data_IF_857538044808
#
_entry.id   IF_857538044808
#
_cell.length_a   1.000
_cell.length_b   1.000
_cell.length_c   1.000
_cell.angle_alpha   90.00
_cell.angle_beta   90.00
_cell.angle_gamma   90.00
#
_symmetry.space_group_name_H-M   'P 1'
#
loop_
_entity.id
_entity.type
_entity.pdbx_description
1 polymer ?
#
# COMPACT_ATOMS: atom_id res chain seq x y z
N UNK A 1 -3.05 -10.05 -8.03
CA UNK A 1 -4.49 -11.03 -7.78
C UNK A 1 -5.19 -10.38 -9.09
N UNK A 2 -5.76 -9.31 -9.52
CA UNK A 2 -5.96 -8.51 -10.38
C UNK A 2 -5.87 -8.69 -11.63
N UNK A 3 -4.85 -9.33 -12.32
CA UNK A 3 -5.06 -9.05 -13.95
C UNK A 3 -5.66 -10.36 -14.22
N UNK A 4 -5.64 -11.81 -13.54
CA UNK A 4 -6.55 -12.95 -13.82
C UNK A 4 -7.93 -12.95 -13.96
N UNK A 5 -8.59 -11.60 -12.79
CA UNK A 5 -9.80 -11.22 -12.93
C UNK A 5 -10.26 -10.63 -13.55
N UNK A 6 -9.83 -9.64 -14.50
CA UNK A 6 -10.22 -8.15 -15.30
C UNK A 6 -11.20 -8.69 -16.32
N UNK A 7 -11.03 -10.56 -16.77
CA UNK A 7 -12.46 -10.43 -17.94
C UNK A 7 -13.56 -10.47 -17.04
N UNK A 8 -13.69 -10.96 -16.40
CA UNK A 8 -14.73 -11.16 -15.57
C UNK A 8 -15.40 -9.52 -14.82
N UNK A 9 -14.44 -8.83 -13.94
CA UNK A 9 -14.74 -7.90 -13.89
C UNK A 9 -15.66 -6.71 -15.26
N UNK A 10 -15.17 -7.33 -16.42
CA UNK A 10 -15.27 -6.47 -17.77
C UNK A 10 -16.84 -7.04 -17.90
N UNK A 11 -17.02 -8.52 -17.73
CA UNK A 11 -18.34 -9.20 -18.10
C UNK A 11 -19.95 -8.85 -17.23
N UNK A 12 -19.35 -8.62 -15.69
CA UNK A 12 -20.28 -8.50 -14.96
C UNK A 12 -20.51 -6.98 -14.98
N UNK A 13 -19.75 -5.96 -14.97
CA UNK A 13 -19.81 -5.04 -14.92
C UNK A 13 -19.85 -4.00 -16.07
N UNK A 14 -20.02 -5.22 -17.22
CA UNK A 14 -20.68 -4.45 -18.42
C UNK A 14 -19.40 -3.22 -18.77
N UNK A 15 -18.33 -3.29 -18.34
CA UNK A 15 -16.71 -2.30 -18.83
C UNK A 15 -16.14 -2.92 -19.64
N UNK A 16 -15.59 -1.96 -20.62
CA UNK A 16 -14.78 -2.11 -21.72
C UNK A 16 -13.48 -2.60 -20.99
N UNK A 17 -12.44 -2.95 -21.79
CA UNK A 17 -11.11 -3.33 -21.34
C UNK A 17 -10.16 -2.62 -21.29
N UNK A 18 -10.59 -0.84 -21.29
CA UNK A 18 -9.86 0.31 -21.20
C UNK A 18 -10.60 0.84 -19.64
N UNK A 19 -11.20 0.72 -19.57
CA UNK A 19 -11.95 1.08 -17.72
C UNK A 19 -10.94 0.25 -16.49
N UNK A 20 -11.07 -1.49 -16.86
CA UNK A 20 -10.51 -2.15 -16.04
C UNK A 20 -8.65 -1.45 -16.31
N UNK A 21 -8.25 -1.45 -17.30
CA UNK A 21 -6.84 -1.17 -17.36
C UNK A 21 -6.21 0.46 -16.52
N UNK A 22 -7.60 1.32 -17.04
CA UNK A 22 -7.71 2.68 -16.48
C UNK A 22 -7.75 2.43 -14.85
N UNK A 23 -8.16 1.43 -14.25
CA UNK A 23 -8.18 1.20 -12.62
C UNK A 23 -6.99 0.70 -12.37
N UNK A 24 -6.71 -0.16 -13.01
CA UNK A 24 -5.11 -0.49 -12.86
C UNK A 24 -3.96 0.43 -12.39
N UNK A 25 -4.08 1.03 -13.85
CA UNK A 25 -2.51 1.99 -14.07
C UNK A 25 -3.53 3.58 -12.96
N UNK A 26 -4.54 3.84 -12.76
CA UNK A 26 -5.19 4.71 -11.50
C UNK A 26 -4.23 4.08 -9.67
N UNK A 27 -4.99 2.96 -9.66
CA UNK A 27 -4.17 2.32 -8.68
C UNK A 27 -2.29 2.36 -8.32
N UNK A 28 -1.89 2.10 -8.89
CA UNK A 28 -0.30 2.67 -9.38
C UNK A 28 -0.01 3.96 -8.81
N UNK A 29 -0.82 4.85 -9.97
CA UNK A 29 -0.04 6.07 -9.48
C UNK A 29 -0.96 6.36 -8.25
N UNK A 30 -2.24 6.68 -7.45
CA UNK A 30 -2.27 6.94 -6.39
C UNK A 30 -1.21 6.69 -5.69
N UNK A 31 -1.32 5.44 -5.34
CA UNK A 31 -0.32 4.34 -4.40
C UNK A 31 1.24 4.90 -4.43
N UNK A 32 2.01 5.68 -5.93
CA UNK A 32 2.93 6.43 -5.72
C UNK A 32 3.34 7.66 -5.21
N UNK A 33 1.72 8.32 -5.04
CA UNK A 33 1.60 9.88 -4.23
C UNK A 33 1.41 9.59 -3.26
N UNK A 34 0.86 8.19 -2.63
CA UNK A 34 0.47 8.18 -1.21
C UNK A 34 1.81 7.70 -0.78
N UNK A 35 2.97 7.19 -1.02
CA UNK A 35 4.06 6.73 -0.73
C UNK A 35 4.92 8.25 -0.01
N UNK A 36 4.69 9.10 -0.60
CA UNK A 36 5.47 10.32 -0.09
C UNK A 36 4.50 10.77 0.74
N UNK A 37 3.42 11.21 0.49
CA UNK A 37 2.58 11.64 2.02
C UNK A 37 2.77 10.65 3.47
N UNK A 38 3.15 9.49 3.54
CA UNK A 38 3.38 8.71 4.20
C UNK A 38 4.59 8.77 5.21
N UNK A 39 5.41 9.12 4.73
CA UNK A 39 6.92 9.14 5.02
C UNK A 39 6.71 10.44 6.24
N UNK A 40 6.12 11.37 5.57
CA UNK A 40 5.89 12.75 6.52
C UNK A 40 4.46 12.33 7.75
N UNK A 41 3.61 11.65 7.46
CA UNK A 41 2.47 11.59 8.27
C UNK A 41 3.17 10.90 9.25
N UNK A 42 4.20 9.60 8.97
CA UNK A 42 4.38 9.15 10.04
C UNK A 42 5.45 9.62 10.75
N UNK A 43 6.07 10.48 10.16
CA UNK A 43 7.05 11.28 11.15
C UNK A 43 6.48 12.31 12.05
N UNK A 44 5.20 12.53 11.84
CA UNK A 44 4.20 13.64 12.63
C UNK A 44 3.95 13.29 13.73
N UNK A 45 2.95 12.13 13.22
CA UNK A 45 1.88 11.47 14.29
C UNK A 45 2.58 9.84 15.02
N UNK A 46 3.51 9.69 14.43
CA UNK A 46 4.10 8.43 15.12
C UNK A 46 4.14 7.21 14.22
N UNK A 47 4.75 5.97 14.46
CA UNK A 47 4.84 5.11 13.32
C UNK A 47 3.45 4.09 13.20
N UNK A 48 3.17 3.58 14.22
CA UNK A 48 1.81 2.98 14.66
C UNK A 48 1.01 3.02 14.05
N UNK A 49 0.07 4.81 14.64
CA UNK A 49 -1.06 5.04 14.35
C UNK A 49 -1.35 5.06 12.79
N UNK A 50 0.17 5.80 12.19
CA UNK A 50 -0.15 5.87 10.89
C UNK A 50 -0.42 4.66 10.02
N UNK A 51 0.58 3.53 10.27
CA UNK A 51 0.13 2.34 9.88
C UNK A 51 -1.27 1.61 9.96
N UNK A 52 -1.80 1.76 11.58
CA UNK A 52 -3.11 1.02 11.83
C UNK A 52 -4.47 1.94 10.93
N UNK A 53 -4.27 3.52 10.48
CA UNK A 53 -4.62 3.63 9.49
C UNK A 53 -4.83 2.97 8.34
N UNK A 54 -3.99 3.13 7.60
CA UNK A 54 -3.57 2.96 6.54
C UNK A 54 -4.06 1.57 6.18
N UNK A 55 -3.55 0.37 7.21
CA UNK A 55 -4.27 -1.04 7.12
C UNK A 55 -5.79 -0.93 7.56
N UNK A 56 -6.53 0.27 8.36
CA UNK A 56 -7.87 0.33 8.31
C UNK A 56 -8.75 0.78 6.94
N UNK A 57 -7.80 1.57 6.16
CA UNK A 57 -8.61 1.98 5.07
C UNK A 57 -8.24 0.88 3.69
N UNK A 58 -7.49 0.01 3.98
CA UNK A 58 -7.04 -1.48 2.84
C UNK A 58 -7.81 -2.00 3.03
N UNK A 59 -8.54 -2.74 4.62
CA UNK A 59 -10.00 -3.10 4.72
C UNK A 59 -10.81 -2.73 4.13
N UNK A 60 -11.29 -1.86 4.59
CA UNK A 60 -12.15 -0.74 4.32
C UNK A 60 -12.36 -0.93 2.65
N UNK A 61 -11.51 -0.61 1.78
CA UNK A 61 -11.31 -0.67 0.58
C UNK A 61 -11.35 -1.74 -0.30
N UNK A 62 -11.17 -3.19 0.34
CA UNK A 62 -10.83 -4.35 0.23
C UNK A 62 -12.18 -4.96 0.28
N UNK A 63 -12.89 -4.54 1.55
CA UNK A 63 -14.70 -4.98 1.68
C UNK A 63 -15.27 -4.36 0.40
N UNK A 64 -15.42 -3.08 0.25
CA UNK A 64 -16.25 -2.46 -0.24
C UNK A 64 -15.72 -3.20 -2.10
N UNK A 65 -14.66 -3.29 -2.28
CA UNK A 65 -14.62 -4.07 -3.79
C UNK A 65 -15.23 -5.39 -3.99
N UNK A 66 -15.32 -6.85 -2.80
CA UNK A 66 -15.96 -7.35 -2.21
C UNK A 66 -17.56 -7.52 -2.53
N UNK A 67 -17.70 -6.70 -1.72
CA UNK A 67 -19.14 -6.13 -2.05
C UNK A 67 -19.91 -5.33 -3.28
N UNK A 68 -18.77 -5.04 -3.95
CA UNK A 68 -19.52 -3.80 -4.82
C UNK A 68 -20.35 -4.81 -6.06
N UNK A 69 -21.64 -3.95 -6.24
CA UNK A 69 -22.67 -3.68 -7.19
C UNK A 69 -22.57 -3.15 -8.51
N UNK A 70 -21.81 -2.39 -8.32
CA UNK A 70 -21.67 -1.28 -9.63
C UNK A 70 -20.00 -1.12 -9.79
N UNK A 71 -19.56 -0.79 -10.80
CA UNK A 71 -17.98 -0.16 -11.09
C UNK A 71 -17.88 1.08 -10.74
N UNK A 72 -18.26 1.80 -9.95
CA UNK A 72 -18.36 3.08 -9.56
C UNK A 72 -17.50 2.45 -7.77
N UNK A 73 -18.31 1.97 -7.21
CA UNK A 73 -18.34 1.61 -5.72
C UNK A 73 -16.97 0.58 -5.89
N UNK A 74 -16.81 -0.57 -6.92
CA UNK A 74 -15.52 -1.31 -7.03
C UNK A 74 -14.38 -0.32 -7.06
N UNK A 75 -14.52 0.63 -8.02
CA UNK A 75 -13.88 1.56 -8.38
C UNK A 75 -13.41 2.56 -6.78
N UNK A 76 -14.25 3.20 -6.21
CA UNK A 76 -14.29 3.76 -4.84
C UNK A 76 -13.32 2.99 -3.99
N UNK A 77 -13.61 1.75 -3.75
CA UNK A 77 -13.19 0.09 -3.38
C UNK A 77 -11.63 0.26 -3.86
N UNK A 78 -11.67 0.08 -5.07
CA UNK A 78 -9.73 0.41 -5.70
C UNK A 78 -8.67 1.64 -4.88
N UNK A 79 -9.61 2.49 -5.18
CA UNK A 79 -8.69 4.10 -5.09
C UNK A 79 -8.63 4.10 -2.97
N UNK A 80 -9.50 3.40 -2.56
CA UNK A 80 -9.38 3.11 -0.87
C UNK A 80 -8.10 2.00 -0.88
N UNK A 81 -8.06 1.53 -1.53
CA UNK A 81 -6.89 0.14 -1.58
C UNK A 81 -5.79 0.71 -1.93
N UNK A 82 -5.50 1.77 -3.14
CA UNK A 82 -4.48 2.40 -3.48
C UNK A 82 -3.66 3.22 -2.79
N UNK A 83 -4.48 4.12 -2.08
CA UNK A 83 -4.04 4.70 -0.90
C UNK A 83 -3.24 3.86 0.57
N UNK A 84 -4.02 3.04 0.40
CA UNK A 84 -3.42 2.61 1.76
C UNK A 84 -1.71 1.47 1.57
N UNK A 85 -2.50 0.95 0.40
CA UNK A 85 -0.90 0.60 -0.31
C UNK A 85 0.62 0.88 0.14
N UNK A 86 0.62 2.25 -0.29
CA UNK A 86 1.37 3.03 -0.35
C UNK A 86 2.24 2.78 1.37
N UNK A 87 1.12 2.96 2.37
CA UNK A 87 1.63 2.71 3.87
C UNK A 87 2.74 2.10 3.86
N UNK A 88 2.15 0.81 4.08
CA UNK A 88 2.49 -0.34 4.00
C UNK A 88 4.43 -0.45 4.00
N UNK A 89 4.63 0.27 2.27
CA UNK A 89 6.08 0.18 1.93
C UNK A 89 6.68 0.47 2.24
N UNK A 90 6.44 1.97 2.83
CA UNK A 90 7.25 3.54 3.53
C UNK A 90 7.53 2.92 4.85
N UNK A 91 6.47 2.50 5.91
CA UNK A 91 6.23 2.58 7.20
C UNK A 91 7.13 1.12 7.52
N UNK A 92 7.05 0.11 6.72
CA UNK A 92 8.16 -0.98 7.19
C UNK A 92 9.56 -0.64 7.12
N UNK A 93 9.95 -0.06 5.96
CA UNK A 93 10.78 0.28 5.81
C UNK A 93 11.83 1.36 7.33
N UNK A 94 10.83 2.08 7.17
CA UNK A 94 10.87 3.11 8.68
C UNK A 94 11.35 2.47 10.06
N UNK A 95 10.29 1.54 10.48
CA UNK A 95 9.68 1.00 11.37
C UNK A 95 11.10 -0.05 11.49
N UNK A 96 11.82 -0.60 10.32
CA UNK A 96 13.13 -1.29 10.22
C UNK A 96 14.36 -0.58 10.92
N UNK A 97 14.46 0.79 10.50
CA UNK A 97 15.15 1.44 10.70
C UNK A 97 15.52 2.01 12.03
N UNK A 98 14.65 2.52 12.37
CA UNK A 98 13.53 2.92 13.96
C UNK A 98 14.15 1.96 14.92
N UNK A 99 14.12 0.68 14.61
CA UNK A 99 14.26 -0.71 15.67
C UNK A 99 15.34 -0.91 15.57
N UNK A 100 16.26 -1.54 14.24
CA UNK A 100 17.28 -2.14 14.05
C UNK A 100 18.30 -1.03 13.78
N UNK A 101 19.56 -1.31 14.49
CA UNK A 101 20.99 -0.45 14.21
C UNK A 101 21.56 -0.89 13.00
N UNK A 102 22.31 -0.30 12.54
CA UNK A 102 23.13 -0.62 11.16
C UNK A 102 23.85 -1.90 10.61
N UNK A 103 23.89 -2.78 11.94
CA UNK A 103 24.56 -4.04 11.26
C UNK A 103 23.50 -5.22 10.80
N UNK A 104 22.23 -4.95 11.55
CA UNK A 104 21.16 -5.78 10.90
C UNK A 104 20.51 -5.02 10.29
N UNK A 105 20.38 -3.37 9.92
CA UNK A 105 19.38 -3.19 8.82
C UNK A 105 19.08 -3.88 7.76
N UNK A 106 20.29 -3.64 7.38
CA UNK A 106 21.22 -4.69 5.75
C UNK A 106 19.95 -5.82 5.58
N UNK A 107 19.97 -6.74 6.11
CA UNK A 107 19.66 -7.91 6.47
C UNK A 107 18.20 -8.03 6.27
N UNK A 108 17.18 -7.35 7.38
CA UNK A 108 16.25 -7.17 7.22
C UNK A 108 15.44 -6.06 6.38
N UNK A 109 15.86 -4.99 5.47
CA UNK A 109 15.82 -4.81 4.55
C UNK A 109 15.87 -5.89 3.42
N UNK A 110 16.58 -6.69 3.27
CA UNK A 110 16.51 -7.81 2.09
C UNK A 110 15.47 -8.76 2.76
N UNK A 111 15.13 -9.50 3.82
CA UNK A 111 13.66 -9.94 4.16
C UNK A 111 12.55 -8.94 3.73
N UNK A 112 12.63 -7.80 3.77
CA UNK A 112 11.32 -7.53 3.40
C UNK A 112 11.18 -6.96 2.14
N UNK A 113 12.37 -6.74 1.36
CA UNK A 113 12.16 -6.80 -0.19
C UNK A 113 12.14 -8.33 -1.11
N UNK A 114 12.75 -9.25 0.03
CA UNK A 114 12.09 -10.72 -0.53
C UNK A 114 10.73 -10.54 -0.68
N UNK A 115 9.94 -10.50 0.37
CA UNK A 115 8.87 -10.57 0.80
C UNK A 115 8.12 -9.69 -0.01
N UNK A 116 8.24 -8.54 -0.51
CA UNK A 116 7.51 -7.96 -1.46
C UNK A 116 7.60 -8.52 -2.92
N UNK A 117 8.87 -8.75 -3.22
CA UNK A 117 8.82 -9.26 -4.46
C UNK A 117 7.85 -10.68 -4.84
N UNK A 118 7.79 -11.76 -3.90
CA UNK A 118 7.37 -12.50 -3.58
C UNK A 118 5.48 -12.28 -3.82
N UNK A 119 5.77 -11.44 -3.03
CA UNK A 119 3.96 -10.96 -3.19
C UNK A 119 3.44 -11.31 -4.64
N UNK A 120 3.68 -9.93 -5.02
CA UNK A 120 3.41 -10.15 -7.00
C UNK A 120 3.56 -11.28 -7.85
N UNK A 121 5.02 -12.29 -7.10
CA UNK A 121 4.84 -13.38 -8.05
C UNK A 121 3.80 -14.55 -7.54
N UNK A 122 3.37 -14.54 -6.16
CA UNK A 122 2.33 -15.32 -5.83
C UNK A 122 0.93 -15.29 -5.77
N UNK A 123 0.75 -13.86 -6.15
CA UNK A 123 -0.83 -13.05 -5.98
C UNK A 123 -1.66 -13.63 -7.39
N UNK A 124 -0.69 -13.65 -9.05
CA UNK A 124 -1.55 -14.14 -10.05
C UNK A 124 -2.33 -15.63 -9.76
N UNK A 125 -1.37 -16.75 -9.12
CA UNK A 125 -2.14 -17.70 -9.21
C UNK A 125 -3.20 -18.14 -8.25
N UNK A 126 -3.01 -17.40 -6.87
CA UNK A 126 -3.80 -17.46 -5.73
C UNK A 126 -5.10 -16.95 -6.34
N UNK A 127 -4.75 -15.84 -6.70
CA UNK A 127 -5.83 -15.01 -7.75
C UNK A 127 -6.78 -15.57 -8.31
N UNK A 128 -6.30 -16.61 -9.64
CA UNK A 128 -6.79 -17.26 -10.33
C UNK A 128 -7.49 -18.66 -9.78
N UNK A 129 -6.71 -19.03 -8.80
CA UNK A 129 -7.63 -20.26 -7.87
C UNK A 129 -8.73 -19.66 -7.39
N UNK A 130 -8.70 -18.39 -6.66
CA UNK A 130 -10.16 -17.81 -6.03
C UNK A 130 -10.78 -18.04 -6.69
N UNK A 131 -10.56 -16.97 -7.94
CA UNK A 131 -11.38 -16.42 -8.80
C UNK A 131 -12.64 -18.03 -9.45
N UNK A 132 -11.47 -18.81 -9.73
CA UNK A 132 -12.18 -20.20 -10.48
C UNK A 132 -12.91 -21.07 -9.20
N UNK A 133 -12.91 -21.15 -8.21
CA UNK A 133 -13.62 -21.69 -7.09
C UNK A 133 -15.11 -20.45 -6.64
N UNK A 134 -14.38 -18.93 -6.17
CA UNK A 134 -15.32 -18.34 -5.51
C UNK A 134 -15.83 -16.81 -6.41
N UNK A 135 -15.43 -17.30 -7.54
CA UNK A 135 -15.62 -16.23 -8.79
C UNK A 135 -14.81 -14.73 -8.09
N UNK A 136 -15.12 -13.52 -8.73
CA UNK A 136 -14.06 -12.33 -8.75
C UNK A 136 -14.18 -11.95 -7.34
N UNK A 137 -15.19 -12.13 -6.95
CA UNK A 137 -15.65 -11.28 -5.61
C UNK A 137 -14.63 -12.19 -4.37
N UNK A 138 -14.22 -13.46 -5.18
CA UNK A 138 -14.14 -14.17 -3.40
C UNK A 138 -11.97 -13.49 -3.76
N UNK A 139 -11.31 -13.31 -4.67
CA UNK A 139 -10.10 -12.66 -4.57
C UNK A 139 -10.11 -11.35 -3.03
N UNK A 140 -11.41 -10.29 -3.26
CA UNK A 140 -11.53 -9.65 -2.31
C UNK A 140 -11.84 -9.92 -1.30
N UNK A 141 -12.61 -10.81 -0.85
CA UNK A 141 -13.05 -11.40 0.13
C UNK A 141 -11.62 -11.74 1.02
N UNK A 142 -11.29 -12.54 0.10
CA UNK A 142 -9.81 -13.10 1.28
C UNK A 142 -8.58 -12.02 1.00
N UNK A 143 -8.75 -10.84 0.60
CA UNK A 143 -7.45 -9.90 0.45
C UNK A 143 -8.29 -8.98 1.85
N UNK A 144 -9.50 -9.23 1.69
CA UNK A 144 -10.04 -8.53 3.09
C UNK A 144 -9.77 -9.22 4.43
N UNK A 145 -10.27 -10.87 4.21
CA UNK A 145 -9.58 -11.54 5.76
C UNK A 145 -8.02 -11.43 6.06
N UNK A 146 -7.22 -11.35 5.02
CA UNK A 146 -5.88 -11.13 4.86
C UNK A 146 -5.56 -10.31 5.89
N UNK A 147 -6.36 -9.03 5.45
CA UNK A 147 -5.95 -7.81 5.82
C UNK A 147 -6.42 -7.18 7.55
N UNK A 148 -7.36 -7.87 7.48
CA UNK A 148 -7.97 -8.04 9.02
C UNK A 148 -6.59 -8.84 10.10
N UNK A 149 -6.35 -9.74 9.48
CA UNK A 149 -5.57 -11.04 10.34
C UNK A 149 -4.09 -9.42 10.32
N UNK A 150 -3.60 -9.09 9.53
CA UNK A 150 -2.71 -8.14 9.24
C UNK A 150 -2.89 -7.12 10.27
N UNK A 151 -3.94 -6.48 10.34
CA UNK A 151 -4.46 -5.47 11.58
C UNK A 151 -4.34 -6.03 12.90
N UNK A 152 -5.14 -7.22 12.87
CA UNK A 152 -4.85 -7.49 14.42
C UNK A 152 -3.49 -7.92 14.85
N UNK A 153 -2.79 -8.82 13.85
CA UNK A 153 -1.51 -9.17 14.49
C UNK A 153 -0.47 -7.68 14.68
N UNK A 154 -0.56 -6.46 13.90
CA UNK A 154 -0.27 -5.37 14.27
C UNK A 154 -0.35 -4.49 14.92
N UNK A 155 -1.54 -4.63 15.29
CA UNK A 155 -2.16 -4.09 16.68
C UNK A 155 -1.79 -4.80 17.66
N UNK A 156 -1.18 -5.79 17.77
CA UNK A 156 -0.98 -6.61 18.78
C UNK A 156 0.61 -6.64 19.34
N UNK A 157 1.67 -6.67 18.06
CA UNK A 157 2.82 -6.76 18.03
C UNK A 157 3.58 -5.81 17.65
N UNK A 158 3.28 -4.39 17.11
CA UNK A 158 4.27 -3.36 16.71
C UNK A 158 3.81 -2.83 18.18
N UNK A 159 4.51 -1.97 18.73
CA UNK A 159 4.58 -1.35 19.31
C UNK A 159 5.14 0.55 18.68
N UNK A 160 4.73 1.68 19.20
CA UNK A 160 5.45 2.75 18.64
C UNK A 160 6.84 3.10 18.94
N UNK A 161 7.60 2.90 17.71
CA UNK A 161 8.81 2.85 17.71
C UNK A 161 9.49 4.36 17.49
N UNK A 162 8.95 5.43 17.35
CA UNK A 162 8.90 6.62 16.93
C UNK A 162 8.97 7.52 18.29
N UNK A 163 9.84 8.08 19.11
CA UNK A 163 9.83 8.64 20.11
C UNK A 163 10.13 10.11 20.47
N UNK A 164 10.56 10.21 18.96
CA UNK A 164 10.91 11.93 18.73
C UNK A 164 9.91 12.30 17.66
N UNK A 165 8.52 13.10 18.22
CA UNK A 165 7.57 13.36 17.11
C UNK A 165 8.04 14.59 16.76
N UNK A 166 8.48 15.22 15.53
CA UNK A 166 8.99 16.17 15.08
C UNK A 166 7.94 17.14 15.16
N UNK A 167 7.55 18.30 16.27
CA UNK A 167 7.15 19.23 16.35
C UNK A 167 7.25 20.13 15.61
N UNK A 168 6.54 20.68 14.12
CA UNK A 168 6.67 21.70 13.82
C UNK A 168 7.47 22.06 12.33
N UNK A 169 6.66 20.88 11.85
CA UNK A 169 7.03 20.88 10.46
C UNK A 169 5.52 21.18 9.16
N UNK A 170 5.80 22.72 9.06
CA UNK A 170 4.28 22.53 8.27
C UNK A 170 4.26 22.78 7.19
N UNK A 171 3.07 22.75 6.51
CA UNK A 171 3.05 22.15 5.12
C UNK A 171 3.81 23.12 3.44
N UNK A 172 4.17 24.51 4.28
CA UNK A 172 5.28 25.35 3.88
C UNK A 172 6.81 24.48 3.54
N UNK A 173 7.36 23.55 4.25
CA UNK A 173 8.43 22.81 4.16
C UNK A 173 8.49 22.15 3.16
N UNK A 174 7.64 21.70 2.56
CA UNK A 174 7.67 20.41 1.41
C UNK A 174 8.04 20.79 -0.08
N UNK A 175 7.71 21.85 -0.51
CA UNK A 175 8.40 22.61 -1.73
C UNK A 175 9.87 22.92 -1.34
N UNK A 176 10.54 23.45 0.01
CA UNK A 176 11.79 23.78 -0.06
C UNK A 176 12.15 22.69 -0.08
N UNK A 177 12.09 21.39 0.70
CA UNK A 177 12.67 20.32 1.20
C UNK A 177 13.17 19.28 -0.29
N UNK A 178 12.01 18.98 -0.51
CA UNK A 178 12.29 18.47 -2.20
C UNK A 178 13.04 19.44 -3.32
N UNK A 179 12.88 20.64 -3.28
CA UNK A 179 13.63 21.44 -4.08
C UNK A 179 15.15 21.40 -3.55
N UNK A 180 15.73 21.48 -2.36
CA UNK A 180 16.97 21.08 -1.88
C UNK A 180 17.07 19.77 -2.24
N UNK A 181 16.56 18.35 -1.91
CA UNK A 181 17.12 17.35 -2.46
C UNK A 181 17.40 17.15 -3.99
N UNK A 182 16.25 17.64 -4.83
CA UNK A 182 16.56 17.72 -6.17
C UNK A 182 17.39 18.91 -6.46
N UNK A 183 18.13 19.73 -6.05
CA UNK A 183 19.21 20.83 -6.44
C UNK A 183 20.32 19.97 -5.53
N UNK A 184 20.01 18.86 -4.87
CA UNK A 184 21.68 18.07 -4.26
C UNK A 184 21.95 17.37 -5.36
N UNK A 185 23.51 17.36 -6.09
CA UNK A 185 23.90 17.08 -7.05
C UNK A 185 24.54 15.80 -6.93
N UNK A 186 24.71 15.27 -5.41
CA UNK A 186 25.08 13.53 -4.90
C UNK A 186 23.77 12.93 -4.96
N UNK A 187 22.49 13.90 -4.73
CA UNK A 187 21.32 12.80 -4.66
C UNK A 187 21.04 12.27 -6.05
N UNK A 188 20.97 13.71 -6.82
CA UNK A 188 20.42 13.45 -8.34
C UNK A 188 21.40 12.62 -9.14
N UNK A 189 23.01 12.25 -8.44
CA UNK A 189 23.99 11.44 -9.43
C UNK A 189 23.53 9.84 -9.02
N UNK A 190 22.90 9.68 -7.96
CA UNK A 190 22.73 8.29 -7.35
C UNK A 190 21.44 7.55 -8.29
N UNK A 191 20.59 8.46 -8.08
CA UNK A 191 19.04 8.64 -8.91
C UNK A 191 18.79 8.29 -10.17
N UNK A 192 19.53 8.84 -11.07
CA UNK A 192 20.14 8.35 -12.28
C UNK A 192 21.12 7.37 -12.58
#
# INVERSE_FOLDING_TARGET
>A
MYLPIMPAIQEVFGVTTFFTALTFSLVLFIMAFGTLAYGRMSDRFGRKPVLMIGLMLFVAGSGLCAVAWNFEIFLAGRILQAIAAGCGVVLARAIARDVYGPDKLAQVIAYLTTAYVLGPTLAPPIGGLLSDNFGWSGVFYFATAVSVLIVLLAGLVIRETHQQRVKGSGAGTLSKDYRQLLSNPVFVGYTL
#
